data_IF_224073503047
#
_entry.id   IF_224073503047
#
_cell.length_a   1.000
_cell.length_b   1.000
_cell.length_c   1.000
_cell.angle_alpha   90.00
_cell.angle_beta   90.00
_cell.angle_gamma   90.00
#
_symmetry.space_group_name_H-M   'P 1'
#
loop_
_entity.id
_entity.type
_entity.pdbx_description
1 polymer ?
#
# COMPACT_ATOMS: atom_id res chain seq x y z
N UNK A 1 -7.98 8.75 13.60
CA UNK A 1 -7.96 8.40 14.96
C UNK A 1 -7.21 8.97 15.95
N UNK A 2 -7.07 10.16 16.76
CA UNK A 2 -5.80 10.06 17.52
C UNK A 2 -6.16 9.22 19.00
N UNK A 3 -5.34 8.16 19.67
CA UNK A 3 -5.14 7.35 20.77
C UNK A 3 -4.53 7.93 21.77
N UNK A 4 -4.87 7.78 22.73
CA UNK A 4 -4.10 8.55 24.22
C UNK A 4 -2.67 7.10 24.16
N UNK A 5 -1.58 8.09 24.43
CA UNK A 5 -0.38 7.15 24.18
C UNK A 5 -0.20 6.17 25.21
N UNK A 6 -0.64 5.86 26.48
CA UNK A 6 -0.68 5.28 27.33
C UNK A 6 -1.30 3.76 27.24
N UNK A 7 -2.87 4.59 27.39
CA UNK A 7 -4.06 3.41 27.58
C UNK A 7 -4.63 3.15 26.47
N UNK A 8 -3.94 3.22 25.27
CA UNK A 8 -3.99 3.24 23.65
C UNK A 8 -6.19 3.41 23.43
N UNK A 9 -6.87 4.33 24.27
CA UNK A 9 -8.21 4.28 24.37
C UNK A 9 -8.55 5.45 23.21
N UNK A 10 -9.31 5.38 21.86
CA UNK A 10 -9.52 6.41 21.40
C UNK A 10 -9.81 8.03 22.03
N UNK A 11 -9.45 9.01 21.80
CA UNK A 11 -9.53 10.19 22.19
C UNK A 11 -10.39 11.16 21.29
N UNK A 12 -9.89 10.94 19.92
CA UNK A 12 -10.21 11.93 18.78
C UNK A 12 -10.56 11.26 17.85
N UNK A 13 -11.66 11.50 16.85
CA UNK A 13 -12.00 10.92 15.30
C UNK A 13 -12.20 11.98 14.08
N UNK A 14 -11.49 12.12 13.56
CA UNK A 14 -11.15 13.55 12.58
C UNK A 14 -11.88 12.25 11.08
N UNK A 15 -13.05 12.87 10.80
CA UNK A 15 -13.83 12.52 9.72
C UNK A 15 -13.73 13.73 8.45
N UNK A 16 -13.90 12.82 7.19
CA UNK A 16 -13.56 14.51 6.34
C UNK A 16 -14.78 13.94 5.74
N UNK A 17 -15.36 14.81 5.26
CA UNK A 17 -16.31 14.96 4.48
C UNK A 17 -16.45 14.31 3.21
N UNK A 18 -17.02 13.24 2.64
CA UNK A 18 -16.78 13.20 1.08
C UNK A 18 -18.33 13.43 0.34
N UNK A 19 -18.34 14.64 -0.27
CA UNK A 19 -19.63 14.67 -1.67
C UNK A 19 -19.26 13.87 -2.38
N UNK A 20 -20.78 13.14 -2.91
CA UNK A 20 -20.68 12.50 -4.60
C UNK A 20 -19.92 13.37 -5.42
N UNK A 21 -19.04 12.44 -6.39
CA UNK A 21 -18.63 12.90 -7.06
C UNK A 21 -16.79 13.67 -6.98
N UNK A 22 -16.72 13.56 -5.94
CA UNK A 22 -15.37 14.47 -5.64
C UNK A 22 -14.33 13.28 -5.68
N UNK A 23 -13.30 13.63 -5.77
CA UNK A 23 -11.97 13.39 -5.73
C UNK A 23 -11.57 13.55 -4.50
N UNK A 24 -10.75 12.49 -3.82
CA UNK A 24 -10.37 12.14 -2.56
C UNK A 24 -9.04 11.35 -2.26
N UNK A 25 -8.30 12.11 -1.27
CA UNK A 25 -6.86 11.72 -1.46
C UNK A 25 -6.81 10.90 -0.50
N UNK A 26 -6.92 9.57 -0.73
CA UNK A 26 -6.41 8.74 0.43
C UNK A 26 -5.22 7.85 0.26
N UNK A 27 -5.26 7.19 1.71
CA UNK A 27 -4.24 5.90 1.56
C UNK A 27 -4.83 4.36 1.34
N UNK A 28 -4.75 3.62 0.34
CA UNK A 28 -4.80 2.31 -0.15
C UNK A 28 -3.59 1.69 0.76
N UNK A 29 -4.29 0.82 1.73
CA UNK A 29 -3.21 -0.68 1.80
C UNK A 29 -3.11 -1.60 0.68
N UNK A 30 -2.12 -2.15 0.37
CA UNK A 30 -1.05 -3.01 -0.25
C UNK A 30 -1.33 -4.32 0.38
N UNK A 31 -2.24 -5.45 -0.59
CA UNK A 31 -2.40 -6.58 -0.22
C UNK A 31 -1.17 -7.19 -0.99
N UNK A 32 -0.93 -8.30 -0.36
CA UNK A 32 0.22 -9.15 -0.94
C UNK A 32 -0.78 -10.14 -1.33
N UNK A 33 -0.13 -11.02 -2.27
CA UNK A 33 -1.00 -12.45 -3.34
C UNK A 33 0.57 -12.85 -3.28
N UNK A 34 0.16 -14.56 -3.42
CA UNK A 34 1.30 -15.26 -3.66
C UNK A 34 2.42 -15.76 -2.77
N UNK A 35 2.35 -15.41 -1.40
CA UNK A 35 3.25 -15.67 -0.66
C UNK A 35 3.64 -16.94 -0.56
N UNK A 36 3.31 -18.13 -1.26
CA UNK A 36 3.08 -19.34 -0.71
C UNK A 36 4.62 -19.79 -2.18
N UNK A 37 4.28 -19.47 -3.13
CA UNK A 37 4.98 -19.44 -4.35
C UNK A 37 6.30 -18.94 -4.51
N UNK A 38 6.18 -17.72 -3.40
CA UNK A 38 7.76 -16.74 -3.89
C UNK A 38 9.38 -17.45 -3.39
N UNK A 39 9.77 -17.66 -4.46
CA UNK A 39 11.08 -18.20 -4.60
C UNK A 39 11.93 -17.78 -3.05
N UNK A 40 11.71 -16.62 -2.58
CA UNK A 40 12.21 -15.58 -1.67
C UNK A 40 11.76 -15.82 -0.23
N UNK A 41 10.77 -16.44 0.34
CA UNK A 41 10.13 -16.85 1.12
C UNK A 41 10.57 -18.26 1.45
N UNK A 42 10.26 -18.79 0.48
CA UNK A 42 11.04 -20.51 0.56
C UNK A 42 12.60 -20.60 0.85
N UNK A 43 13.32 -19.42 0.60
CA UNK A 43 14.47 -19.71 1.02
C UNK A 43 14.82 -18.69 2.17
N UNK A 44 14.21 -18.98 3.10
CA UNK A 44 14.61 -17.96 4.46
C UNK A 44 14.35 -16.46 4.22
N UNK A 45 13.62 -16.30 3.38
CA UNK A 45 13.49 -14.61 3.02
C UNK A 45 12.48 -14.32 3.95
N UNK A 46 12.32 -12.75 4.44
CA UNK A 46 11.14 -12.34 5.00
C UNK A 46 10.78 -11.10 4.45
N UNK A 47 9.51 -11.18 3.95
CA UNK A 47 9.02 -10.03 3.18
C UNK A 47 8.67 -8.97 4.24
N UNK A 48 9.95 -7.78 4.15
CA UNK A 48 10.18 -6.18 4.67
C UNK A 48 8.89 -5.27 3.97
N UNK A 49 7.87 -5.04 4.58
CA UNK A 49 6.98 -3.99 4.45
C UNK A 49 7.65 -2.73 4.72
N UNK A 50 8.33 -1.81 3.75
CA UNK A 50 8.92 -0.31 4.39
C UNK A 50 7.42 0.48 3.86
N UNK A 51 6.39 0.57 3.50
CA UNK A 51 5.19 1.41 3.36
C UNK A 51 4.62 0.56 2.98
N UNK A 52 3.31 -0.10 3.49
CA UNK A 52 2.58 -1.26 2.93
C UNK A 52 1.14 -0.30 2.58
N UNK A 53 1.24 1.03 1.87
CA UNK A 53 0.30 2.03 1.82
C UNK A 53 0.61 2.89 0.44
N UNK A 54 0.04 3.02 -0.74
CA UNK A 54 0.29 3.92 -1.01
C UNK A 54 -1.22 4.79 -1.07
N UNK A 55 -0.51 6.11 -1.29
CA UNK A 55 -1.05 7.82 -1.56
C UNK A 55 -1.89 7.44 -3.00
N UNK A 56 -3.22 7.56 -2.90
CA UNK A 56 -4.04 7.74 -4.27
C UNK A 56 -4.99 8.85 -3.99
N UNK A 57 -5.53 9.21 -5.50
CA UNK A 57 -6.29 9.62 -5.55
C UNK A 57 -7.66 9.34 -6.02
N UNK A 58 -8.85 8.65 -5.78
CA UNK A 58 -9.79 8.33 -6.08
C UNK A 58 -11.22 8.73 -5.93
N UNK A 59 -12.04 8.70 -7.07
CA UNK A 59 -13.42 9.38 -7.10
C UNK A 59 -13.84 8.46 -5.97
N UNK A 60 -14.99 9.71 -4.95
CA UNK A 60 -15.84 8.84 -3.55
C UNK A 60 -16.38 7.55 -3.56
N UNK A 61 -16.93 7.03 -4.75
CA UNK A 61 -17.66 6.46 -5.36
C UNK A 61 -16.98 5.06 -5.68
N UNK A 62 -15.66 4.96 -5.47
CA UNK A 62 -14.70 3.99 -6.52
C UNK A 62 -13.73 4.20 -5.84
N UNK A 63 -13.43 3.74 -4.66
CA UNK A 63 -12.75 3.38 -3.21
C UNK A 63 -12.29 1.98 -3.33
N UNK A 64 -11.48 1.70 -3.55
CA UNK A 64 -10.80 0.25 -3.61
C UNK A 64 -10.19 0.19 -2.10
N UNK A 65 -10.75 -1.43 -1.32
CA UNK A 65 -10.17 -1.75 0.00
C UNK A 65 -8.97 -1.96 -0.07
N UNK A 66 -8.35 -2.48 -0.99
CA UNK A 66 -6.73 -2.68 -1.11
C UNK A 66 -6.22 -2.55 -2.73
N UNK A 67 -5.19 -2.63 -2.77
CA UNK A 67 -4.28 -2.63 -3.97
C UNK A 67 -3.80 -4.21 -4.27
N UNK A 68 -3.81 -5.25 -4.65
CA UNK A 68 -3.32 -6.71 -4.75
C UNK A 68 -2.06 -6.09 -5.63
N UNK A 69 -0.77 -6.98 -5.35
CA UNK A 69 0.54 -7.37 -5.97
C UNK A 69 1.23 -8.54 -5.50
N UNK A 70 1.22 -9.00 -7.12
CA UNK A 70 1.91 -10.61 -6.55
C UNK A 70 3.15 -10.66 -6.40
N UNK A 71 3.87 -11.04 -5.46
CA UNK A 71 4.96 -11.26 -5.17
C UNK A 71 5.54 -12.96 -5.50
N UNK A 72 4.82 -13.80 -6.07
CA UNK A 72 5.20 -14.93 -6.43
C UNK A 72 6.15 -15.57 -7.22
N UNK A 73 6.83 -14.48 -8.10
CA UNK A 73 8.19 -14.70 -8.95
C UNK A 73 9.54 -13.80 -7.89
N UNK A 74 9.31 -12.97 -6.70
CA UNK A 74 10.44 -12.34 -6.21
C UNK A 74 10.83 -12.91 -5.22
N UNK A 75 12.31 -12.83 -5.55
CA UNK A 75 13.86 -13.32 -4.99
C UNK A 75 14.30 -12.49 -4.12
N UNK A 76 14.99 -12.89 -3.34
CA UNK A 76 16.29 -12.14 -1.63
C UNK A 76 16.71 -11.14 -2.66
N UNK A 77 16.33 -10.14 -2.07
CA UNK A 77 17.62 -8.99 -2.64
C UNK A 77 16.56 -8.11 -3.11
N UNK A 78 15.49 -8.36 -4.03
CA UNK A 78 14.61 -7.68 -4.93
C UNK A 78 13.76 -6.71 -3.97
N UNK A 79 13.33 -5.23 -4.80
CA UNK A 79 12.70 -4.60 -4.11
C UNK A 79 11.46 -4.33 -4.52
N UNK A 80 10.41 -3.98 -4.47
CA UNK A 80 9.06 -3.91 -5.35
C UNK A 80 9.31 -2.32 -5.16
N UNK A 81 8.93 -1.28 -6.09
CA UNK A 81 8.71 -0.10 -6.29
C UNK A 81 7.09 0.02 -6.60
N UNK A 82 7.02 1.36 -6.37
CA UNK A 82 5.48 2.08 -6.72
C UNK A 82 5.38 1.88 -8.04
N UNK A 83 5.89 1.90 -9.48
CA UNK A 83 5.97 2.16 -10.57
C UNK A 83 5.74 0.25 -11.07
N UNK A 84 6.19 -0.56 -9.89
CA UNK A 84 5.98 -2.27 -10.53
C UNK A 84 4.27 -2.52 -10.61
N UNK A 85 3.76 -1.75 -9.43
CA UNK A 85 2.18 -1.83 -9.29
C UNK A 85 1.30 -1.66 -10.51
N UNK A 86 0.13 -2.72 -10.23
CA UNK A 86 -0.68 -2.69 -11.17
C UNK A 86 -1.61 -1.75 -10.35
N UNK A 87 -2.08 -0.83 -10.91
CA UNK A 87 -3.66 -0.14 -10.60
C UNK A 87 -4.68 -0.30 -11.26
N UNK A 88 -5.51 -0.64 -10.05
CA UNK A 88 -6.98 -0.46 -11.11
C UNK A 88 -7.79 0.73 -11.73
N UNK A 89 -8.39 0.59 -12.88
CA UNK A 89 -8.95 1.82 -13.62
C UNK A 89 -9.16 2.97 -12.95
N UNK A 90 -10.18 2.57 -11.81
CA UNK A 90 -10.82 3.69 -10.78
C UNK A 90 -9.57 4.86 -9.63
N UNK A 91 -8.34 4.41 -10.28
CA UNK A 91 -7.13 4.48 -9.38
C UNK A 91 -6.26 5.54 -9.84
N UNK A 92 -6.64 7.09 -9.88
CA UNK A 92 -6.08 7.87 -10.42
C UNK A 92 -4.07 8.16 -9.74
N UNK A 93 -3.76 7.29 -10.06
CA UNK A 93 -2.06 7.35 -9.14
C UNK A 93 -1.42 9.02 -9.67
N UNK A 94 -1.52 10.14 -8.67
CA UNK A 94 -0.27 11.01 -9.12
C UNK A 94 1.07 10.53 -9.08
N UNK A 95 1.71 9.82 -9.64
CA UNK A 95 3.09 9.59 -10.49
C UNK A 95 3.65 10.59 -10.26
N UNK A 96 4.33 11.13 -8.88
CA UNK A 96 5.20 12.19 -8.87
C UNK A 96 4.72 13.46 -8.04
N UNK A 97 3.51 13.61 -7.91
CA UNK A 97 2.96 14.82 -6.90
C UNK A 97 3.07 14.31 -5.09
N UNK A 98 3.12 13.01 -5.09
CA UNK A 98 2.71 12.78 -3.78
C UNK A 98 3.69 11.08 -3.30
N UNK A 99 3.84 10.83 -4.85
CA UNK A 99 4.56 9.05 -4.64
C UNK A 99 5.70 9.19 -5.72
N UNK A 100 7.00 8.96 -5.22
CA UNK A 100 7.79 8.86 -6.10
C UNK A 100 8.21 7.49 -6.56
N UNK A 101 8.35 7.60 -7.78
CA UNK A 101 8.26 6.27 -8.86
C UNK A 101 9.59 5.64 -8.17
N UNK A 102 10.68 5.71 -8.06
CA UNK A 102 11.21 5.28 -7.70
C UNK A 102 10.76 4.71 -5.83
N UNK A 103 10.31 5.17 -4.92
CA UNK A 103 10.50 4.57 -3.57
C UNK A 103 10.00 2.76 -3.49
N UNK A 104 10.59 2.20 -2.39
CA UNK A 104 10.17 1.21 -2.22
C UNK A 104 9.61 1.25 -1.60
N UNK A 105 8.48 0.17 -1.81
CA UNK A 105 7.28 -0.64 -0.97
C UNK A 105 7.37 -1.82 0.07
N UNK A 106 8.00 -2.66 -0.66
CA UNK A 106 8.17 -4.03 -0.05
C UNK A 106 9.58 -4.39 -0.46
N UNK A 107 10.91 -5.21 0.56
CA UNK A 107 12.03 -5.89 0.58
C UNK A 107 11.60 -6.59 0.46
N UNK A 108 12.45 -7.69 -0.47
CA UNK A 108 12.76 -9.37 0.54
C UNK A 108 14.00 -8.93 0.73
N UNK A 109 14.19 -9.31 2.18
CA UNK A 109 14.95 -9.53 3.01
C UNK A 109 15.48 -10.48 3.24
N UNK A 110 17.07 -11.21 3.66
CA UNK A 110 17.36 -12.06 4.11
C UNK A 110 17.68 -12.34 5.57
N UNK A 111 16.64 -13.39 5.82
CA UNK A 111 16.49 -13.83 7.74
C UNK A 111 18.38 -14.43 8.38
#
# INVERSE_FOLDING_TARGET
VDFHPVSSDPVAVSLQRCPPNTTVKLRVPLLVIGQDAAPGLKRQGYLYPVKPYVTCVVDSDEVPPYIEHDISTMNIGQSIRIRDLVFPDSVKALLGQFNDPNETLYKMIKL
#
